data_IF_395851112878
#
_entry.id   IF_395851112878
#
_cell.length_a   1.000
_cell.length_b   1.000
_cell.length_c   1.000
_cell.angle_alpha   90.00
_cell.angle_beta   90.00
_cell.angle_gamma   90.00
#
_symmetry.space_group_name_H-M   'P 1'
#
loop_
_entity.id
_entity.type
_entity.pdbx_description
1 polymer ?
#
# COMPACT_ATOMS: atom_id res chain seq x y z
N UNK A 1 26.75 32.11 11.86
CA UNK A 1 27.51 31.99 10.56
C UNK A 1 25.45 32.48 9.89
N UNK A 2 25.14 33.42 9.38
CA UNK A 2 24.44 33.31 8.19
C UNK A 2 24.87 32.68 7.12
N UNK A 3 23.80 31.58 6.58
CA UNK A 3 24.28 31.34 4.62
C UNK A 3 23.10 31.81 4.11
N UNK A 4 23.46 32.12 3.26
CA UNK A 4 23.14 33.01 2.40
C UNK A 4 23.03 32.20 1.17
N UNK A 5 21.31 31.26 0.77
CA UNK A 5 21.61 30.70 -0.26
C UNK A 5 21.21 31.52 -1.52
N UNK A 6 22.59 31.85 -2.36
CA UNK A 6 22.10 31.64 -3.60
C UNK A 6 21.05 30.56 -4.09
N UNK A 7 19.90 31.36 -4.88
CA UNK A 7 18.54 30.49 -5.25
C UNK A 7 19.47 30.57 -6.87
N UNK A 8 20.29 29.95 -6.72
CA UNK A 8 20.69 28.95 -7.78
C UNK A 8 19.48 28.43 -8.40
N UNK A 9 18.53 28.17 -9.44
CA UNK A 9 17.97 27.91 -10.22
C UNK A 9 18.24 26.34 -10.68
N UNK A 10 18.37 25.57 -9.96
CA UNK A 10 19.17 24.29 -10.41
C UNK A 10 18.36 23.33 -11.79
N UNK A 11 17.14 23.69 -11.79
CA UNK A 11 16.04 23.37 -12.43
C UNK A 11 15.75 22.27 -12.11
N UNK A 12 15.91 21.92 -10.96
CA UNK A 12 15.36 20.20 -10.09
C UNK A 12 14.14 20.69 -9.77
N UNK A 13 13.10 20.65 -10.46
CA UNK A 13 11.70 20.02 -9.86
C UNK A 13 11.34 19.83 -8.48
N UNK A 14 11.21 20.50 -7.97
CA UNK A 14 10.35 19.98 -6.09
C UNK A 14 9.53 18.97 -6.49
N UNK A 15 9.31 17.89 -5.57
CA UNK A 15 8.06 16.72 -6.01
C UNK A 15 6.98 17.23 -5.07
N UNK A 16 5.96 16.69 -5.93
CA UNK A 16 4.77 17.10 -5.40
C UNK A 16 4.33 16.30 -3.72
N UNK A 17 4.81 15.41 -3.40
CA UNK A 17 4.76 15.05 -2.07
C UNK A 17 4.84 15.85 -1.01
N UNK A 18 4.40 15.51 -0.02
CA UNK A 18 4.18 16.61 1.19
C UNK A 18 6.13 15.94 1.60
N UNK A 19 6.49 14.82 2.27
CA UNK A 19 7.76 14.20 2.77
C UNK A 19 8.57 13.32 1.95
N UNK A 20 9.85 13.13 1.64
CA UNK A 20 10.47 12.52 0.67
C UNK A 20 11.67 12.82 1.17
N UNK A 21 12.46 11.75 1.06
CA UNK A 21 14.29 11.40 1.18
C UNK A 21 14.42 9.94 0.35
N UNK A 22 15.99 10.74 0.34
CA UNK A 22 16.64 9.31 -0.62
C UNK A 22 18.15 9.11 0.69
N UNK A 23 18.41 8.07 0.37
CA UNK A 23 19.76 8.01 1.54
C UNK A 23 20.55 7.38 0.49
N UNK A 24 21.23 7.45 0.63
CA UNK A 24 22.81 6.25 -0.33
C UNK A 24 23.02 5.20 1.25
N UNK A 25 22.41 4.13 1.03
CA UNK A 25 22.22 2.61 1.85
C UNK A 25 23.98 2.29 2.58
N UNK A 26 25.21 2.73 1.62
CA UNK A 26 26.14 2.22 1.95
C UNK A 26 26.60 3.20 3.38
N UNK A 27 26.29 4.51 3.17
CA UNK A 27 26.91 5.24 3.82
C UNK A 27 25.97 6.21 4.66
N UNK A 28 24.55 5.89 4.57
CA UNK A 28 23.88 6.95 5.31
C UNK A 28 23.16 8.34 4.77
N UNK A 29 24.41 9.08 3.69
CA UNK A 29 24.39 10.24 3.42
C UNK A 29 22.65 10.48 2.53
N UNK A 30 22.18 11.52 2.89
CA UNK A 30 21.52 11.78 2.41
C UNK A 30 21.59 12.89 1.31
N UNK A 31 20.73 12.45 0.27
CA UNK A 31 20.98 12.71 -1.36
C UNK A 31 20.25 13.40 -1.82
N UNK A 32 18.99 13.61 -0.77
CA UNK A 32 17.80 14.83 -1.01
C UNK A 32 16.45 14.25 0.18
N UNK A 33 16.70 15.51 0.39
CA UNK A 33 15.41 15.58 1.81
C UNK A 33 14.42 17.02 1.40
N UNK A 34 12.99 16.63 1.14
CA UNK A 34 11.98 16.95 1.24
C UNK A 34 11.18 17.06 2.84
N UNK A 35 11.60 17.93 4.02
CA UNK A 35 10.29 17.49 4.78
C UNK A 35 11.08 16.36 5.64
N UNK A 36 11.57 15.37 5.84
CA UNK A 36 12.19 14.46 5.74
C UNK A 36 11.55 13.69 7.50
N UNK A 37 11.61 15.03 8.24
CA UNK A 37 10.78 14.57 9.85
C UNK A 37 9.54 14.55 10.07
N UNK A 38 8.71 15.18 8.89
CA UNK A 38 7.09 15.65 8.99
C UNK A 38 6.60 14.32 9.59
N UNK A 39 5.56 14.07 10.40
CA UNK A 39 5.13 12.79 11.04
C UNK A 39 3.64 12.68 10.02
N UNK A 40 3.37 11.50 9.51
CA UNK A 40 2.65 11.30 8.61
C UNK A 40 2.47 9.75 9.12
N UNK A 41 0.54 9.54 9.05
CA UNK A 41 0.77 8.06 8.88
C UNK A 41 0.90 6.90 7.93
N UNK A 42 1.29 5.50 8.46
CA UNK A 42 2.35 5.27 7.05
C UNK A 42 1.75 4.69 6.25
N UNK A 43 0.23 4.05 6.29
CA UNK A 43 -0.15 3.46 5.54
C UNK A 43 0.22 1.92 5.52
N UNK A 44 0.50 1.03 4.51
CA UNK A 44 1.01 -0.15 4.13
C UNK A 44 2.21 -0.21 4.08
N UNK A 45 3.01 1.28 4.25
CA UNK A 45 4.93 0.84 4.01
C UNK A 45 5.17 0.24 5.56
N UNK A 46 4.24 0.45 6.57
CA UNK A 46 4.67 -0.50 7.83
C UNK A 46 4.84 -2.13 7.93
N UNK A 47 4.25 -2.46 6.50
CA UNK A 47 4.06 -3.89 6.84
C UNK A 47 5.58 -4.78 6.90
N UNK A 48 6.53 -3.71 6.46
CA UNK A 48 7.77 -4.07 6.48
C UNK A 48 8.33 -4.44 7.87
N UNK A 49 7.84 -3.49 8.73
CA UNK A 49 8.35 -3.57 10.28
C UNK A 49 7.30 -4.33 10.80
N UNK A 50 5.97 -5.20 10.28
CA UNK A 50 5.15 -6.30 10.83
C UNK A 50 6.08 -7.77 10.20
N UNK A 51 6.33 -7.65 9.43
CA UNK A 51 7.68 -8.49 8.51
C UNK A 51 8.66 -8.98 9.27
N UNK A 52 9.82 -8.27 9.67
CA UNK A 52 10.89 -8.03 10.85
C UNK A 52 10.13 -8.82 11.98
N UNK A 53 8.75 -8.12 12.64
CA UNK A 53 8.78 -8.49 13.83
C UNK A 53 7.96 -10.26 13.97
N UNK A 54 7.27 -10.37 12.81
CA UNK A 54 7.12 -12.02 12.15
C UNK A 54 8.35 -12.85 12.44
N UNK A 55 9.26 -12.37 11.48
CA UNK A 55 10.11 -13.45 11.31
C UNK A 55 11.02 -13.73 12.08
N UNK A 56 10.98 -12.85 13.04
CA UNK A 56 12.20 -12.81 14.59
C UNK A 56 11.21 -13.51 15.29
N UNK A 57 10.28 -14.28 15.00
CA UNK A 57 9.13 -14.93 16.23
C UNK A 57 8.75 -16.93 15.63
N UNK A 58 8.64 -16.53 14.49
CA UNK A 58 7.40 -17.65 13.84
C UNK A 58 8.68 -17.99 12.60
N UNK A 59 8.64 -19.41 12.42
CA UNK A 59 9.77 -20.37 11.39
C UNK A 59 8.03 -20.15 10.22
N UNK A 60 8.83 -19.98 8.88
CA UNK A 60 8.21 -19.66 7.84
C UNK A 60 7.14 -20.74 7.39
N UNK A 61 6.88 -22.04 7.63
CA UNK A 61 6.70 -23.13 7.55
C UNK A 61 5.46 -23.22 8.45
N UNK A 62 5.53 -22.28 9.72
CA UNK A 62 4.01 -22.56 10.24
C UNK A 62 3.41 -22.04 9.97
N UNK A 63 1.86 -23.14 10.47
CA UNK A 63 0.93 -22.88 9.56
C UNK A 63 0.11 -21.71 10.63
N UNK A 64 -1.03 -20.97 9.75
CA UNK A 64 -1.78 -20.11 10.46
C UNK A 64 -3.15 -20.13 10.12
N UNK A 65 -3.95 -20.37 10.57
CA UNK A 65 -5.29 -20.28 10.71
C UNK A 65 -6.22 -18.52 10.30
N UNK A 66 -6.53 -18.22 9.61
CA UNK A 66 -7.48 -17.31 9.10
C UNK A 66 -8.33 -16.99 10.53
N UNK A 67 -8.56 -16.23 11.19
CA UNK A 67 -9.57 -15.95 12.56
C UNK A 67 -10.83 -15.34 11.78
N UNK A 68 -11.92 -15.04 12.27
CA UNK A 68 -12.92 -14.58 11.72
C UNK A 68 -12.53 -12.99 11.78
N UNK A 69 -11.84 -12.38 12.87
CA UNK A 69 -11.47 -10.63 12.48
C UNK A 69 -10.17 -10.56 11.99
N UNK A 70 -9.62 -11.59 11.48
CA UNK A 70 -8.42 -11.55 10.35
C UNK A 70 -9.57 -11.22 8.73
N UNK A 71 -10.23 -12.05 9.03
CA UNK A 71 -11.51 -12.03 7.60
C UNK A 71 -11.94 -10.85 7.58
N UNK A 72 -12.91 -10.60 8.68
CA UNK A 72 -13.71 -8.55 8.74
C UNK A 72 -12.56 -7.70 8.50
N UNK A 73 -10.89 -7.78 8.26
CA UNK A 73 -10.29 -6.93 7.97
C UNK A 73 -10.78 -5.82 6.86
N UNK A 74 -11.14 -4.68 7.10
CA UNK A 74 -11.02 -4.15 5.09
C UNK A 74 -9.80 -4.84 5.06
N UNK A 75 -9.84 -4.94 3.42
CA UNK A 75 -8.49 -5.07 2.54
C UNK A 75 -8.95 -4.84 1.07
N UNK A 76 -7.70 -5.20 0.56
CA UNK A 76 -7.72 -5.35 -1.57
C UNK A 76 -7.99 -6.90 -1.42
N UNK A 77 -8.60 -6.99 -2.49
CA UNK A 77 -8.73 -8.24 -3.12
C UNK A 77 -7.20 -8.92 -3.56
N UNK A 78 -6.99 -10.45 -3.62
CA UNK A 78 -8.10 -11.06 -3.18
C UNK A 78 -8.20 -11.34 -1.38
N UNK A 79 -9.57 -11.76 -1.06
CA UNK A 79 -9.94 -11.88 -0.17
C UNK A 79 -9.65 -13.16 0.75
N UNK A 80 -8.28 -13.15 1.80
CA UNK A 80 -8.91 -14.50 2.65
C UNK A 80 -9.90 -14.63 3.39
N UNK A 81 -10.37 -16.05 3.97
CA UNK A 81 -11.38 -16.36 4.72
C UNK A 81 -11.47 -16.77 5.89
N UNK A 82 -12.56 -16.94 6.79
CA UNK A 82 -12.08 -17.59 8.43
C UNK A 82 -11.87 -18.81 7.97
N UNK A 83 -11.12 -19.09 8.92
CA UNK A 83 -10.56 -20.99 8.41
C UNK A 83 -9.99 -21.31 7.43
N UNK A 84 -9.34 -20.81 6.30
CA UNK A 84 -8.46 -20.56 5.69
C UNK A 84 -7.24 -21.26 6.27
N UNK A 85 -6.33 -21.96 6.05
CA UNK A 85 -4.69 -22.08 6.38
C UNK A 85 -3.90 -22.04 5.70
N UNK A 86 -2.85 -21.11 5.92
CA UNK A 86 -2.06 -20.17 5.30
C UNK A 86 -0.60 -20.59 5.99
N UNK A 87 0.79 -20.93 5.69
CA UNK A 87 1.65 -20.75 6.27
C UNK A 87 2.38 -19.45 6.45
N UNK A 88 3.39 -19.25 6.97
CA UNK A 88 3.89 -18.09 7.46
C UNK A 88 4.46 -17.36 5.72
N UNK A 89 5.26 -17.92 5.44
CA UNK A 89 5.69 -17.91 4.03
C UNK A 89 4.69 -17.02 3.33
N UNK A 90 3.17 -17.78 2.86
CA UNK A 90 2.39 -17.36 1.96
C UNK A 90 1.53 -16.39 2.24
N UNK A 91 1.79 -15.84 3.88
CA UNK A 91 1.12 -14.80 4.38
C UNK A 91 2.23 -13.55 4.54
N UNK A 92 2.98 -13.93 4.30
CA UNK A 92 3.99 -12.48 4.03
C UNK A 92 4.16 -12.39 2.70
N UNK A 93 4.17 -13.26 2.02
CA UNK A 93 4.06 -13.03 0.67
C UNK A 93 2.96 -12.43 -0.26
N UNK A 94 1.61 -12.83 0.74
CA UNK A 94 0.49 -11.84 0.45
C UNK A 94 0.52 -10.12 0.97
N UNK A 95 0.91 -9.90 2.02
CA UNK A 95 1.03 -8.97 2.80
C UNK A 95 2.14 -8.11 2.28
N UNK A 96 3.38 -8.41 1.86
CA UNK A 96 4.11 -7.16 1.17
C UNK A 96 3.99 -7.20 -0.79
N UNK A 97 3.81 -8.18 -1.52
CA UNK A 97 3.41 -7.92 -2.71
C UNK A 97 1.82 -7.18 -2.75
N UNK A 98 0.96 -7.85 -2.61
CA UNK A 98 -0.66 -7.44 -2.44
C UNK A 98 -0.86 -6.45 -1.79
N UNK A 99 -0.17 -6.55 -0.38
CA UNK A 99 -0.71 -5.07 0.44
C UNK A 99 -1.97 -5.74 0.92
N UNK A 100 -2.03 -7.26 1.68
CA UNK A 100 -3.31 -7.94 2.10
C UNK A 100 -3.11 -7.00 3.35
N UNK A 101 -4.69 -6.65 4.31
CA UNK A 101 -4.39 -6.27 5.32
C UNK A 101 -4.55 -7.64 6.28
N UNK A 102 -5.75 -7.96 5.83
CA UNK A 102 -5.90 -9.93 6.83
C UNK A 102 -5.20 -10.56 6.83
N UNK A 103 -4.07 -10.81 6.18
CA UNK A 103 -2.34 -11.23 6.34
C UNK A 103 -1.86 -10.74 7.21
N UNK A 104 -1.71 -9.26 7.47
CA UNK A 104 -0.97 -8.41 7.94
C UNK A 104 -1.89 -9.11 9.75
N UNK A 105 -3.37 -8.79 9.96
CA UNK A 105 -3.71 -9.17 11.18
C UNK A 105 -3.65 -10.48 11.60
N UNK A 106 -4.00 -11.57 10.95
CA UNK A 106 -3.23 -12.78 11.11
C UNK A 106 -2.12 -13.67 11.13
N UNK A 107 -1.49 -12.84 10.50
CA UNK A 107 0.40 -12.57 11.47
C UNK A 107 0.19 -12.15 12.42
N UNK A 108 0.12 -11.10 12.94
CA UNK A 108 0.05 -10.37 14.22
C UNK A 108 -0.53 -11.50 15.33
N UNK A 109 -2.28 -11.46 15.54
CA UNK A 109 -2.54 -12.89 16.00
C UNK A 109 -2.08 -13.79 16.58
N UNK A 110 -0.93 -14.56 15.13
CA UNK A 110 -0.16 -15.72 15.28
C UNK A 110 0.96 -15.69 16.26
N UNK A 111 1.55 -14.30 16.37
CA UNK A 111 2.91 -14.15 17.00
C UNK A 111 2.22 -13.73 18.13
N UNK A 112 1.53 -12.88 18.97
CA UNK A 112 1.16 -12.20 20.27
C UNK A 112 -0.21 -12.28 20.41
N UNK A 113 -1.28 -12.79 19.79
CA UNK A 113 -2.77 -13.41 19.97
C UNK A 113 -3.70 -12.16 19.69
N UNK A 114 -3.10 -10.61 19.71
CA UNK A 114 -3.74 -9.51 19.25
C UNK A 114 -3.20 -8.85 18.59
N UNK A 115 -3.79 -7.81 17.92
CA UNK A 115 -2.89 -6.91 16.90
C UNK A 115 -2.40 -5.43 18.00
N UNK A 116 -2.65 -5.29 19.48
CA UNK A 116 -2.72 -4.27 20.35
C UNK A 116 -1.46 -5.02 20.93
N UNK A 117 -1.17 -6.37 21.64
CA UNK A 117 -0.19 -7.04 21.76
C UNK A 117 0.96 -6.31 20.56
N UNK A 118 0.62 -7.05 19.65
CA UNK A 118 1.62 -7.14 18.53
C UNK A 118 2.46 -5.23 17.92
N UNK A 119 1.60 -4.31 17.97
CA UNK A 119 1.79 -3.11 18.42
C UNK A 119 2.87 -3.01 19.47
N UNK A 120 3.46 -3.43 20.71
CA UNK A 120 3.98 -3.15 21.80
C UNK A 120 5.53 -3.90 21.02
N UNK A 121 5.11 -4.97 20.57
CA UNK A 121 6.70 -5.31 19.78
C UNK A 121 7.41 -4.78 18.60
N UNK A 122 6.08 -4.38 17.45
CA UNK A 122 6.16 -3.45 16.61
C UNK A 122 7.04 -1.97 17.30
N UNK A 123 6.68 -1.63 18.35
CA UNK A 123 7.37 -0.13 18.68
C UNK A 123 8.58 -0.50 19.22
N UNK A 124 8.76 -1.74 19.95
CA UNK A 124 9.93 -2.21 20.58
C UNK A 124 11.31 -2.19 19.12
N UNK A 125 10.98 -3.29 18.58
CA UNK A 125 11.01 -3.67 17.41
C UNK A 125 12.55 -2.19 16.55
N UNK A 126 10.44 -1.25 16.37
CA UNK A 126 11.20 0.23 15.78
C UNK A 126 12.18 0.97 16.43
N UNK A 127 11.58 0.93 18.21
CA UNK A 127 13.04 1.37 18.67
C UNK A 127 14.92 1.07 19.24
N UNK A 128 14.48 -0.28 18.83
CA UNK A 128 15.67 -1.09 18.49
C UNK A 128 16.81 -1.10 17.36
N UNK A 129 16.06 -0.48 16.51
CA UNK A 129 16.22 -0.20 14.82
C UNK A 129 16.58 0.98 14.64
N UNK A 130 16.48 2.15 15.54
CA UNK A 130 16.92 3.13 15.35
C UNK A 130 15.46 4.37 15.24
N UNK A 131 14.30 3.60 14.78
CA UNK A 131 13.15 4.62 14.08
C UNK A 131 12.79 5.28 15.42
N UNK A 132 13.15 6.56 15.62
CA UNK A 132 12.57 7.41 16.71
C UNK A 132 11.21 8.45 16.59
N UNK A 133 10.95 8.93 15.36
CA UNK A 133 10.15 9.71 15.11
C UNK A 133 9.02 9.08 14.81
N UNK A 134 8.43 7.80 14.99
CA UNK A 134 7.65 7.11 14.65
C UNK A 134 6.60 6.15 15.71
N UNK A 135 5.18 6.12 15.66
CA UNK A 135 4.51 5.25 16.28
C UNK A 135 3.62 4.49 15.74
N UNK A 136 3.51 2.97 15.95
CA UNK A 136 3.01 2.07 15.42
C UNK A 136 1.40 1.49 15.85
N UNK A 137 0.55 1.22 15.78
CA UNK A 137 -0.62 0.94 15.94
C UNK A 137 -1.10 -0.04 15.41
N UNK A 138 -1.03 -0.44 14.19
CA UNK A 138 -1.87 -1.79 13.84
C UNK A 138 -0.81 -2.28 12.46
N UNK A 139 -1.10 -3.17 12.63
CA UNK A 139 -0.22 -4.51 11.73
C UNK A 139 -0.08 -3.99 10.18
N UNK A 140 -1.68 -3.28 9.97
CA UNK A 140 -1.46 -3.45 8.78
C UNK A 140 -1.10 -1.90 7.89
N UNK A 141 -0.87 -0.85 8.59
CA UNK A 141 -1.31 0.61 8.63
C UNK A 141 -2.36 1.08 8.32
N UNK A 142 -3.59 0.40 8.55
CA UNK A 142 -4.81 0.87 8.85
C UNK A 142 -4.61 2.17 10.02
N UNK A 143 -6.14 3.62 9.67
CA UNK A 143 -5.86 4.09 10.11
C UNK A 143 -6.09 4.16 11.34
N UNK A 144 -5.04 4.19 12.87
CA UNK A 144 -5.55 4.62 14.13
C UNK A 144 -4.92 6.02 14.74
N UNK A 145 -5.35 6.45 15.69
CA UNK A 145 -5.21 7.40 16.54
C UNK A 145 -3.58 7.57 16.92
N UNK A 146 -2.67 8.45 16.35
CA UNK A 146 -2.05 8.52 17.24
C UNK A 146 -0.51 7.79 16.23
N UNK A 147 -1.16 7.01 15.24
CA UNK A 147 -0.23 6.52 14.74
C UNK A 147 0.72 7.40 13.03
N UNK A 148 1.96 7.26 13.38
CA UNK A 148 2.59 8.12 12.53
C UNK A 148 3.98 7.79 12.00
N UNK A 149 4.42 8.21 10.90
CA UNK A 149 6.31 7.59 10.48
C UNK A 149 6.81 9.34 10.37
N UNK A 150 7.98 8.78 9.33
CA UNK A 150 8.41 10.19 8.51
C UNK A 150 8.92 9.26 7.58
N UNK A 151 9.44 10.50 6.45
CA UNK A 151 10.26 10.00 5.54
C UNK A 151 11.58 9.20 5.90
N UNK A 152 12.20 9.83 6.48
CA UNK A 152 13.73 9.07 7.10
C UNK A 152 13.24 7.81 7.81
N UNK A 153 12.08 7.93 8.71
CA UNK A 153 12.25 6.52 9.31
C UNK A 153 11.99 5.51 8.50
N UNK A 154 10.75 5.81 7.94
CA UNK A 154 11.02 5.02 6.86
C UNK A 154 12.04 4.57 5.94
N UNK A 155 12.93 5.07 5.35
CA UNK A 155 13.86 4.88 4.60
C UNK A 155 15.02 3.83 5.56
N UNK A 156 15.01 4.58 7.00
CA UNK A 156 16.00 3.24 7.91
C UNK A 156 15.19 2.32 7.69
N UNK A 157 13.62 2.14 8.08
CA UNK A 157 12.89 0.66 8.22
C UNK A 157 12.99 -0.11 7.26
N UNK A 158 13.40 0.67 6.09
CA UNK A 158 13.64 -0.56 4.63
C UNK A 158 14.92 -0.63 4.40
N UNK A 159 16.10 0.03 4.90
CA UNK A 159 17.45 -0.38 5.36
C UNK A 159 17.27 -1.48 6.08
N UNK A 160 17.04 -1.54 7.23
CA UNK A 160 16.99 -2.37 8.55
C UNK A 160 16.07 -3.74 8.05
N UNK A 161 15.03 -3.73 6.95
CA UNK A 161 14.11 -4.94 6.76
C UNK A 161 14.57 -5.43 5.40
N UNK A 162 15.77 -5.42 4.99
CA UNK A 162 16.65 -5.37 3.56
C UNK A 162 17.90 -6.98 4.76
N UNK A 163 17.65 -6.52 5.79
CA UNK A 163 19.05 -7.35 6.30
C UNK A 163 18.04 -8.62 6.28
N UNK A 164 16.68 -9.00 6.03
CA UNK A 164 15.97 -10.18 5.76
C UNK A 164 16.11 -10.65 4.47
N UNK A 165 16.68 -11.74 4.40
CA UNK A 165 16.87 -12.40 3.00
C UNK A 165 15.66 -12.76 2.35
N UNK A 166 14.54 -13.21 3.09
CA UNK A 166 13.22 -13.10 2.47
C UNK A 166 12.24 -12.27 2.88
N UNK A 167 12.42 -10.99 3.48
CA UNK A 167 11.73 -9.99 3.16
C UNK A 167 12.34 -9.12 1.40
N UNK A 168 13.50 -9.35 1.61
CA UNK A 168 14.27 -8.64 0.19
C UNK A 168 13.65 -9.28 -1.17
N UNK A 169 13.36 -10.93 -0.87
CA UNK A 169 13.37 -12.15 -1.76
C UNK A 169 11.71 -11.69 -2.20
N UNK A 170 10.83 -11.27 -1.08
CA UNK A 170 9.24 -10.81 -1.64
C UNK A 170 9.31 -9.63 -2.00
N UNK A 171 9.64 -8.57 -1.74
CA UNK A 171 9.49 -7.51 -2.12
C UNK A 171 9.82 -7.22 -3.74
N UNK A 172 11.06 -8.10 -3.85
CA UNK A 172 11.25 -7.87 -5.16
C UNK A 172 10.47 -8.72 -6.61
N UNK A 173 10.07 -9.73 -5.70
CA UNK A 173 9.00 -10.69 -6.43
C UNK A 173 7.78 -9.53 -7.09
N UNK A 174 7.71 -9.69 -8.64
CA UNK A 174 6.53 -8.92 -9.59
C UNK A 174 5.55 -9.58 -9.36
N UNK A 175 5.47 -10.89 -9.43
CA UNK A 175 4.19 -11.43 -9.48
C UNK A 175 4.61 -13.29 -8.66
N UNK A 176 3.62 -13.41 -8.06
CA UNK A 176 3.62 -14.37 -7.25
C UNK A 176 2.41 -15.66 -7.57
N UNK A 177 2.47 -16.68 -7.41
CA UNK A 177 1.65 -17.66 -7.57
C UNK A 177 1.75 -18.26 -6.55
N UNK A 178 0.22 -18.34 -5.25
CA UNK A 178 0.60 -18.91 -3.71
C UNK A 178 -0.90 -20.22 -4.15
N UNK A 179 -0.43 -21.25 -3.43
CA UNK A 179 -1.64 -22.17 -3.42
C UNK A 179 -1.84 -22.73 -2.14
N UNK A 180 -2.69 -22.33 -1.34
CA UNK A 180 -2.64 -23.07 0.35
C UNK A 180 -2.94 -24.25 0.35
N UNK A 181 -2.49 -25.07 1.91
CA UNK A 181 -3.13 -26.43 1.74
C UNK A 181 -4.23 -27.53 1.64
N UNK A 182 -5.05 -26.35 1.48
CA UNK A 182 -6.62 -26.71 1.07
C UNK A 182 -6.76 -26.34 -0.40
N UNK A 183 -5.84 -26.18 -1.05
CA UNK A 183 -5.78 -26.40 -2.40
C UNK A 183 -6.37 -25.33 -3.30
N UNK A 184 -6.80 -23.78 -2.41
CA UNK A 184 -6.81 -22.84 -3.11
C UNK A 184 -5.73 -22.25 -3.70
N UNK A 185 -5.76 -21.44 -4.95
CA UNK A 185 -5.01 -21.03 -5.57
C UNK A 185 -4.92 -19.51 -5.91
N UNK A 186 -4.30 -18.63 -5.43
CA UNK A 186 -4.06 -17.22 -5.66
C UNK A 186 -3.33 -16.47 -6.17
N UNK A 187 -3.00 -15.87 -7.33
CA UNK A 187 -2.17 -15.03 -8.21
C UNK A 187 -1.88 -14.22 -7.60
N UNK A 188 -1.11 -13.01 -7.09
CA UNK A 188 -0.79 -11.64 -6.58
C UNK A 188 0.22 -11.17 -7.44
N UNK A 189 -0.18 -9.74 -7.92
CA UNK A 189 1.08 -8.81 -8.53
C UNK A 189 1.28 -7.68 -7.64
N UNK A 190 2.68 -7.22 -7.59
CA UNK A 190 3.17 -6.28 -6.72
C UNK A 190 2.68 -5.08 -6.88
N UNK A 191 2.07 -4.53 -5.95
CA UNK A 191 1.58 -3.26 -5.98
C UNK A 191 2.57 -2.20 -6.25
N UNK A 192 3.78 -2.32 -6.19
CA UNK A 192 5.11 -1.50 -6.83
C UNK A 192 5.15 -1.14 -8.10
N UNK A 193 4.45 -0.61 -8.88
CA UNK A 193 5.02 -0.63 -10.35
C UNK A 193 5.93 -0.03 -10.96
N UNK A 194 6.83 0.59 -10.11
CA UNK A 194 8.45 0.58 -10.82
C UNK A 194 9.14 -1.15 -11.05
N UNK A 195 8.25 -2.04 -10.82
CA UNK A 195 9.11 -3.71 -11.11
C UNK A 195 8.68 -3.88 -12.23
N UNK A 196 7.50 -3.34 -13.15
CA UNK A 196 7.42 -3.29 -14.44
C UNK A 196 7.23 -2.30 -15.24
N UNK A 197 8.00 -1.27 -14.72
CA UNK A 197 8.51 0.13 -15.85
C UNK A 197 9.99 -0.30 -16.74
N UNK A 198 9.88 0.27 -17.49
CA UNK A 198 10.34 -0.60 -18.75
C UNK A 198 11.99 -0.01 -18.40
N UNK A 199 11.50 1.42 -18.23
CA UNK A 199 12.84 2.06 -18.09
C UNK A 199 13.60 2.21 -16.65
N UNK A 200 12.73 1.61 -15.52
CA UNK A 200 13.71 1.26 -14.14
C UNK A 200 13.32 0.29 -13.93
N UNK A 201 12.88 -1.33 -14.49
CA UNK A 201 13.09 -2.15 -13.93
C UNK A 201 14.19 -3.31 -13.14
N UNK A 202 15.68 -3.00 -14.33
CA UNK A 202 16.23 -3.49 -13.75
C UNK A 202 17.46 -2.65 -13.03
N UNK A 203 16.75 -1.18 -12.74
CA UNK A 203 17.69 -0.35 -11.26
C UNK A 203 16.54 -0.76 -9.73
N UNK A 204 15.49 -0.92 -10.07
CA UNK A 204 14.45 -1.23 -8.88
C UNK A 204 14.61 -2.44 -8.54
N UNK A 205 15.04 -2.72 -7.46
CA UNK A 205 15.10 -3.57 -6.58
C UNK A 205 13.74 -4.07 -5.72
N UNK A 206 12.97 -3.49 -5.38
CA UNK A 206 11.72 -3.46 -4.65
C UNK A 206 11.76 -2.75 -3.56
N UNK A 207 10.29 -2.89 -3.02
CA UNK A 207 9.81 -1.99 -2.12
C UNK A 207 8.32 -1.89 -1.43
N UNK A 208 7.76 -0.75 -0.86
CA UNK A 208 6.59 -1.29 -0.42
C UNK A 208 5.96 0.09 -0.44
N UNK A 209 4.61 0.01 -1.29
CA UNK A 209 3.59 0.78 -1.55
C UNK A 209 2.27 1.50 -0.59
N UNK A 210 2.10 2.62 0.12
CA UNK A 210 0.88 2.82 0.90
C UNK A 210 -0.13 3.32 0.52
N UNK A 211 -1.25 3.17 0.65
CA UNK A 211 -2.34 3.94 0.50
C UNK A 211 -3.56 4.23 1.95
N UNK A 212 -3.70 6.00 2.20
CA UNK A 212 -4.69 5.62 3.63
C UNK A 212 -5.11 7.11 2.61
N UNK A 213 -6.72 7.81 3.20
CA UNK A 213 -7.13 8.88 3.12
C UNK A 213 -6.13 10.45 3.59
N UNK A 214 -5.72 9.35 4.91
CA UNK A 214 -4.95 10.68 5.86
C UNK A 214 -3.24 10.71 5.17
N UNK A 215 -2.68 9.84 4.83
CA UNK A 215 -1.50 9.39 4.09
C UNK A 215 -1.28 9.56 2.91
N UNK A 216 -2.47 9.93 1.67
CA UNK A 216 -2.32 9.71 0.44
C UNK A 216 -1.62 9.06 -0.03
N UNK A 217 -0.75 8.66 -1.03
CA UNK A 217 0.10 8.06 -1.33
C UNK A 217 1.36 7.99 -0.81
N UNK A 218 2.00 6.73 -0.36
CA UNK A 218 3.46 6.69 0.05
C UNK A 218 3.70 5.31 -1.00
N UNK A 219 5.40 5.28 -0.69
CA UNK A 219 6.07 4.30 -0.84
C UNK A 219 7.24 4.77 -0.48
N UNK A 220 8.23 3.40 -0.09
CA UNK A 220 9.36 3.27 0.55
C UNK A 220 10.38 1.82 -0.63
N UNK A 221 11.30 2.40 -1.48
CA UNK A 221 11.69 1.81 -2.36
C UNK A 221 12.98 1.66 -2.62
N UNK A 222 14.03 0.60 -2.64
CA UNK A 222 15.03 0.33 -2.55
C UNK A 222 15.78 0.14 -4.25
N UNK A 223 16.63 0.88 -4.99
CA UNK A 223 16.51 0.78 -6.39
C UNK A 223 18.44 1.05 -6.13
N UNK A 224 19.22 0.34 -7.57
CA UNK A 224 20.37 -0.01 -7.55
C UNK A 224 20.70 1.56 -8.53
N UNK A 225 22.28 2.29 -8.04
CA UNK A 225 22.72 3.30 -8.54
C UNK A 225 23.99 3.10 -9.39
N UNK A 226 23.83 2.66 -10.53
CA UNK A 226 25.31 1.74 -10.38
C UNK A 226 25.74 0.84 -9.64
N UNK A 227 26.99 1.12 -8.83
CA UNK A 227 27.45 0.25 -7.89
C UNK A 227 26.69 0.54 -6.55
N UNK A 228 26.09 1.61 -6.20
CA UNK A 228 25.06 2.26 -4.93
C UNK A 228 23.95 1.43 -4.78
N UNK A 229 23.30 1.32 -3.41
CA UNK A 229 22.18 1.04 -3.00
C UNK A 229 21.59 2.42 -2.82
N UNK A 230 20.49 2.76 -3.44
CA UNK A 230 19.40 3.77 -2.92
C UNK A 230 18.43 3.86 -2.60
N UNK A 231 18.18 4.30 -1.41
CA UNK A 231 16.32 3.98 -0.83
C UNK A 231 15.67 5.21 -0.64
N UNK A 232 14.89 5.10 -1.40
CA UNK A 232 13.64 6.02 -1.44
C UNK A 232 12.76 6.47 -0.61
N UNK A 233 12.19 7.07 0.17
CA UNK A 233 10.78 7.21 0.49
C UNK A 233 10.32 8.51 0.46
N UNK A 234 8.86 8.33 0.24
CA UNK A 234 8.01 9.29 -0.14
C UNK A 234 6.58 9.60 0.37
N UNK A 235 6.35 10.01 1.70
CA UNK A 235 4.83 10.14 1.85
C UNK A 235 4.30 11.53 1.54
N UNK A 236 2.68 11.14 1.22
CA UNK A 236 1.49 12.23 1.26
C UNK A 236 1.66 12.72 -0.20
N UNK A 237 1.84 11.15 -1.24
CA UNK A 237 1.73 12.20 -3.41
C UNK A 237 -0.05 12.29 -3.14
N UNK A 238 -0.26 12.84 -4.02
CA UNK A 238 -1.34 13.54 -4.08
C UNK A 238 -2.40 12.70 -5.16
N UNK A 239 -1.77 11.64 -5.58
CA UNK A 239 -2.27 10.59 -6.64
C UNK A 239 -1.04 10.05 -6.90
N UNK A 240 -1.68 8.53 -7.78
CA UNK A 240 -0.66 7.69 -7.79
C UNK A 240 0.20 7.90 -8.92
N UNK A 241 0.01 8.43 -9.99
CA UNK A 241 1.25 8.95 -11.09
C UNK A 241 1.91 10.29 -10.33
N UNK A 242 1.57 10.68 -9.63
CA UNK A 242 2.55 11.89 -8.66
C UNK A 242 3.51 11.31 -8.17
N UNK A 243 3.32 10.13 -7.45
CA UNK A 243 3.80 9.17 -6.79
C UNK A 243 5.17 7.98 -7.47
N UNK A 244 4.98 7.95 -8.73
CA UNK A 244 5.80 7.31 -9.42
C UNK A 244 6.49 8.26 -10.03
N UNK A 245 6.48 9.57 -10.55
CA UNK A 245 7.12 10.62 -10.82
C UNK A 245 7.99 10.87 -9.87
N UNK A 246 7.50 11.60 -8.91
CA UNK A 246 8.23 11.84 -8.02
C UNK A 246 9.32 10.77 -7.55
N UNK A 247 9.48 9.57 -7.21
CA UNK A 247 10.12 8.32 -7.20
C UNK A 247 11.47 8.59 -8.42
N UNK A 248 10.88 8.63 -9.56
CA UNK A 248 11.68 8.99 -10.51
C UNK A 248 12.87 10.04 -10.47
N UNK A 249 12.06 11.07 -10.65
CA UNK A 249 12.90 12.42 -9.65
C UNK A 249 13.44 12.62 -8.60
N UNK A 250 13.18 11.94 -7.99
CA UNK A 250 13.99 11.53 -6.74
C UNK A 250 15.34 10.96 -7.10
N UNK A 251 15.23 9.41 -8.11
CA UNK A 251 16.28 8.90 -8.51
C UNK A 251 17.39 9.09 -9.23
N UNK A 252 16.73 10.29 -10.35
CA UNK A 252 17.68 11.36 -11.13
C UNK A 252 18.29 12.30 -10.07
N UNK A 253 17.84 12.69 -8.90
CA UNK A 253 18.60 13.85 -8.28
C UNK A 253 19.81 13.00 -7.73
N UNK A 254 19.41 11.92 -6.78
CA UNK A 254 20.25 10.82 -6.22
C UNK A 254 21.53 10.73 -7.40
N UNK A 255 21.31 10.36 -8.69
CA UNK A 255 22.57 9.63 -9.30
C UNK A 255 23.18 11.41 -9.68
N UNK A 256 22.52 12.67 -10.34
CA UNK A 256 23.54 13.63 -9.99
C UNK A 256 24.76 13.74 -8.87
N UNK A 257 23.58 13.42 -7.46
CA UNK A 257 25.05 14.06 -6.40
C UNK A 257 25.94 13.11 -6.30
N UNK A 258 25.50 11.82 -6.91
CA UNK A 258 26.33 10.57 -6.18
C UNK A 258 27.48 11.07 -7.76
N UNK A 259 27.36 11.19 -9.01
CA UNK A 259 28.58 12.08 -9.52
C UNK A 259 28.89 12.95 -9.47
N UNK A 260 28.51 13.98 -8.29
CA UNK A 260 29.13 14.73 -7.96
C UNK A 260 28.98 16.31 -8.77
N UNK A 261 28.01 16.37 -9.74
CA UNK A 261 27.70 17.14 -10.47
C UNK A 261 26.93 18.12 -10.07
N UNK A 262 25.61 17.63 -8.87
CA UNK A 262 25.39 18.91 -7.94
C UNK A 262 25.44 18.30 -6.68
N UNK A 263 25.21 19.26 -5.88
CA UNK A 263 25.34 19.18 -4.25
C UNK A 263 24.20 18.19 -3.57
N UNK A 264 23.88 17.77 -2.96
CA UNK A 264 22.54 16.87 -1.90
C UNK A 264 21.25 18.04 -1.74
N UNK A 265 20.51 18.23 -2.08
CA UNK A 265 19.40 19.07 -1.43
C UNK A 265 18.23 18.69 -0.81
N UNK A 266 18.78 19.65 0.25
CA UNK A 266 17.63 19.84 1.30
C UNK A 266 16.53 20.75 1.48
N UNK A 267 15.41 20.83 1.43
CA UNK A 267 13.41 21.48 1.25
C UNK A 267 13.66 21.14 2.54
N UNK A 268 13.06 22.19 3.57
CA UNK A 268 12.10 22.36 4.68
C UNK A 268 11.43 23.35 4.57
N UNK A 269 10.15 23.11 4.49
CA UNK A 269 8.71 24.10 4.32
C UNK A 269 7.90 23.89 5.36
N UNK A 270 7.03 25.05 5.94
CA UNK A 270 5.67 24.81 6.59
C UNK A 270 5.16 23.80 6.50
N UNK A 271 4.68 22.65 6.78
CA UNK A 271 3.55 21.83 5.98
C UNK A 271 2.34 21.45 7.04
N UNK A 272 1.26 22.27 6.16
CA UNK A 272 0.18 22.38 6.94
C UNK A 272 -0.65 20.62 6.73
N UNK A 273 -1.01 19.70 7.50
CA UNK A 273 -1.49 18.94 7.80
C UNK A 273 -2.86 18.41 7.80
N UNK A 274 -3.40 19.97 8.09
CA UNK A 274 -4.76 19.64 8.28
C UNK A 274 -5.69 20.37 7.27
N UNK A 275 -5.41 20.79 6.01
CA UNK A 275 -5.77 21.14 4.57
C UNK A 275 -5.18 19.26 3.91
N UNK A 276 -6.42 18.97 3.17
CA UNK A 276 -6.73 18.04 2.12
C UNK A 276 -5.42 18.80 0.85
N UNK A 277 -4.19 18.32 0.84
CA UNK A 277 -3.12 18.68 -0.35
C UNK A 277 -4.08 18.37 -1.81
N UNK A 278 -5.01 19.29 -2.17
CA UNK A 278 -6.05 19.41 -3.53
C UNK A 278 -5.37 20.65 -3.65
N UNK A 279 -4.31 21.65 -3.33
CA UNK A 279 -3.81 22.69 -3.99
C UNK A 279 -2.87 22.24 -5.35
N UNK A 280 -3.50 21.98 -6.41
CA UNK A 280 -2.47 22.45 -7.69
C UNK A 280 -1.76 23.66 -7.47
N UNK A 281 -0.79 23.51 -7.40
CA UNK A 281 0.50 24.60 -8.01
C UNK A 281 0.18 24.53 -8.80
N UNK A 282 -0.66 26.10 -9.25
CA UNK A 282 -0.53 26.96 -10.77
C UNK A 282 0.94 27.16 -10.80
N UNK A 283 1.51 26.28 -11.93
CA UNK A 283 2.53 26.54 -12.31
C UNK A 283 2.22 27.60 -13.10
N UNK A 284 2.61 29.14 -13.07
CA UNK A 284 2.73 30.03 -13.86
C UNK A 284 3.46 30.05 -14.72
N UNK A 285 3.49 29.33 -15.47
CA UNK A 285 4.24 29.07 -17.57
C UNK A 285 3.46 30.65 -17.64
N UNK A 286 4.69 31.78 -17.45
CA UNK A 286 4.91 32.96 -18.72
C UNK A 286 5.68 32.33 -19.67
N UNK A 287 4.90 31.67 -20.52
CA UNK A 287 5.30 31.38 -21.74
C UNK A 287 4.33 32.20 -22.79
N UNK A 288 5.26 33.55 -23.44
CA UNK A 288 5.03 33.95 -24.25
C UNK A 288 4.76 33.36 -25.60
N UNK A 289 3.19 33.21 -25.72
CA UNK A 289 3.09 32.54 -27.34
C UNK A 289 3.01 33.29 -28.07
N UNK A 290 4.63 33.53 -29.46
CA UNK A 290 4.76 33.68 -30.42
C UNK A 290 3.11 33.44 -31.21
N UNK A 291 2.78 34.87 -31.59
CA UNK A 291 1.48 34.98 -32.61
C UNK A 291 1.87 34.19 -33.91
N UNK A 292 0.50 33.09 -34.01
CA UNK A 292 0.35 32.69 -35.46
C UNK A 292 -1.32 32.62 -35.43
N UNK A 293 -1.22 33.44 -36.62
CA UNK A 293 -3.14 33.40 -36.98
C UNK A 293 -3.74 32.71 -37.93
N UNK A 294 -4.42 32.59 -37.64
CA UNK A 294 -5.47 32.04 -38.52
C UNK A 294 -5.69 30.24 -37.84
N UNK A 295 -7.40 29.71 -37.10
CA UNK A 295 -8.94 30.66 -37.88
C UNK A 295 -9.58 29.60 -36.80
N UNK A 296 -10.54 30.58 -37.15
CA UNK A 296 -11.92 30.40 -36.27
C UNK A 296 -12.34 28.36 -36.23
N UNK A 297 -13.22 28.00 -35.31
CA UNK A 297 -14.21 28.08 -35.23
C UNK A 297 -14.61 27.37 -33.52
N UNK A 298 -15.69 27.54 -33.47
CA UNK A 298 -16.10 27.35 -32.00
C UNK A 298 -17.01 25.99 -31.28
N UNK A 299 -16.98 25.68 -30.35
CA UNK A 299 -18.27 25.45 -29.85
C UNK A 299 -18.20 25.25 -28.57
N UNK A 300 -19.75 25.82 -27.60
CA UNK A 300 -19.79 26.28 -26.35
C UNK A 300 -19.77 24.80 -25.25
N UNK A 301 -19.93 25.12 -24.20
CA UNK A 301 -20.61 24.69 -22.56
C UNK A 301 -20.48 26.14 -21.43
N UNK A 302 -21.65 26.23 -21.28
CA UNK A 302 -22.30 26.63 -20.64
C UNK A 302 -22.40 26.13 -19.01
N UNK A 303 -21.78 27.54 -18.36
CA UNK A 303 -21.94 27.21 -16.97
C UNK A 303 -22.83 27.86 -16.26
N UNK A 304 -24.12 26.70 -15.42
CA UNK A 304 -24.99 27.59 -14.84
C UNK A 304 -24.68 27.82 -13.76
N UNK A 305 -24.84 29.15 -12.82
CA UNK A 305 -24.40 29.30 -11.46
C UNK A 305 -26.51 28.98 -10.75
N UNK A 306 -26.25 28.77 -9.71
CA UNK A 306 -27.40 29.45 -9.01
C UNK A 306 -27.13 29.20 -7.50
N UNK A 307 -26.82 29.95 -6.30
CA UNK A 307 -27.38 30.54 -5.30
C UNK A 307 -28.71 30.65 -4.75
N UNK A 308 -28.63 30.30 -3.58
CA UNK A 308 -29.68 31.14 -2.26
C UNK A 308 -30.40 30.17 -1.67
N UNK A 309 -30.68 29.84 -0.62
CA UNK A 309 -30.90 29.73 1.03
C UNK A 309 -32.77 29.51 1.30
N UNK A 310 -32.57 29.24 2.47
CA UNK A 310 -33.37 28.87 3.85
C UNK A 310 -34.97 28.03 3.46
N UNK A 311 -35.33 27.10 4.08
CA UNK A 311 -35.66 27.58 6.04
C UNK A 311 -35.86 26.23 6.47
N UNK A 312 -35.73 26.28 7.51
CA UNK A 312 -36.21 25.20 8.63
C UNK A 312 -38.44 24.64 9.09
N UNK A 313 -38.43 23.86 9.10
CA UNK A 313 -39.26 23.20 10.52
C UNK A 313 -40.09 22.00 10.04
N UNK A 314 -39.79 21.47 11.13
CA UNK A 314 -40.41 20.46 12.41
C UNK A 314 -41.91 19.34 11.88
N UNK A 315 -41.80 18.59 11.87
CA UNK A 315 -42.54 17.09 12.73
C UNK A 315 -43.65 16.76 12.37
N UNK A 316 -44.82 16.12 12.07
CA UNK A 316 -44.73 14.93 13.36
C UNK A 316 -45.47 14.04 12.64
N UNK A 317 -45.47 12.65 12.93
CA UNK A 317 -46.10 11.05 13.09
C UNK A 317 -47.12 10.67 11.95
N UNK A 318 -47.24 9.32 11.81
CA UNK A 318 -47.63 8.21 12.37
C UNK A 318 -47.88 7.02 11.86
N UNK A 319 -47.67 6.08 11.58
CA UNK A 319 -48.08 4.83 11.97
C UNK A 319 -49.43 3.97 11.33
N UNK A 320 -49.49 3.35 10.76
CA UNK A 320 -50.67 1.91 9.97
C UNK A 320 -49.86 1.21 9.62
N UNK A 321 -49.52 -0.02 10.26
CA UNK A 321 -50.11 -1.84 10.38
C UNK A 321 -51.37 -2.15 9.17
N UNK A 322 -51.29 -3.35 8.33
CA UNK A 322 -50.53 -4.17 8.46
C UNK A 322 -51.21 -5.24 7.81
N UNK A 323 -50.83 -6.73 7.78
CA UNK A 323 -51.50 -8.25 7.40
C UNK A 323 -51.78 -7.85 5.74
N UNK A 324 -51.29 -9.15 5.61
CA UNK A 324 -52.13 -10.88 5.28
C UNK A 324 -50.94 -11.67 5.10
N UNK A 325 -50.89 -12.54 5.76
CA UNK A 325 -50.20 -14.34 6.54
C UNK A 325 -50.99 -15.31 4.55
N UNK A 326 -50.71 -15.85 4.45
CA UNK A 326 -50.89 -17.67 4.06
C UNK A 326 -50.09 -17.88 2.60
N UNK A 327 -49.03 -18.49 3.12
CA UNK A 327 -48.72 -19.94 2.24
C UNK A 327 -47.67 -20.36 2.18
N UNK A 328 -47.12 -20.91 3.66
CA UNK A 328 -47.04 -22.22 3.42
C UNK A 328 -47.19 -23.62 2.96
N UNK A 329 -46.82 -24.22 2.38
CA UNK A 329 -47.38 -25.86 1.91
C UNK A 329 -47.08 -25.35 0.00
N UNK A 330 -46.45 -25.69 -0.11
CA UNK A 330 -45.65 -26.25 -2.02
C UNK A 330 -44.22 -26.09 -1.74
N UNK A 331 -43.30 -26.84 -1.47
CA UNK A 331 -41.58 -26.69 -2.19
C UNK A 331 -40.91 -27.63 -1.44
N UNK A 332 -41.83 -29.02 -1.21
CA UNK A 332 -40.91 -30.53 -0.42
C UNK A 332 -40.91 -31.26 -1.22
N UNK A 333 -41.36 -31.35 -2.26
CA UNK A 333 -41.56 -32.57 -3.11
C UNK A 333 -40.96 -32.72 -4.57
N UNK A 334 -39.72 -31.91 -4.95
CA UNK A 334 -39.28 -32.01 -6.29
C UNK A 334 -37.30 -32.27 -5.96
N UNK A 335 -36.80 -31.78 -4.70
CA UNK A 335 -35.69 -32.78 -4.56
C UNK A 335 -34.67 -33.79 -4.72
N UNK A 336 -36.05 -35.02 -3.74
CA UNK A 336 -35.71 -36.49 -3.37
C UNK A 336 -35.61 -37.19 -4.67
N UNK A 337 -36.09 -36.87 -5.76
CA UNK A 337 -36.34 -37.66 -7.44
C UNK A 337 -34.78 -37.79 -8.00
N UNK A 338 -33.85 -36.79 -7.71
CA UNK A 338 -32.52 -36.56 -8.72
C UNK A 338 -31.61 -37.50 -7.90
N UNK A 339 -31.69 -37.79 -6.61
CA UNK A 339 -30.33 -38.61 -5.96
C UNK A 339 -30.15 -40.05 -6.05
N UNK A 340 -31.58 -40.24 -6.36
CA UNK A 340 -31.39 -42.05 -6.94
C UNK A 340 -30.89 -42.28 -8.25
N UNK A 341 -30.67 -41.38 -9.37
CA UNK A 341 -30.49 -41.30 -10.30
C UNK A 341 -28.90 -41.41 -11.13
N UNK A 342 -28.70 -40.51 -9.78
CA UNK A 342 -27.39 -40.73 -9.98
C UNK A 342 -26.00 -41.66 -9.02
N UNK A 343 -26.90 -42.90 -8.05
CA UNK A 343 -25.86 -43.31 -7.40
C UNK A 343 -26.18 -44.87 -8.47
N UNK A 344 -27.18 -44.92 -9.45
CA UNK A 344 -27.59 -46.46 -10.16
C UNK A 344 -25.79 -46.19 -11.42
N UNK A 345 -25.38 -45.14 -11.77
CA UNK A 345 -24.76 -44.75 -12.78
C UNK A 345 -23.19 -45.02 -12.42
N UNK A 346 -22.61 -44.79 -11.30
CA UNK A 346 -21.41 -44.86 -10.53
C UNK A 346 -21.25 -46.35 -10.10
N UNK A 347 -22.35 -47.02 -9.91
CA UNK A 347 -22.26 -48.99 -9.49
C UNK A 347 -21.60 -49.71 -11.37
N UNK A 348 -21.82 -48.85 -12.19
CA UNK A 348 -21.68 -50.10 -13.36
C UNK A 348 -20.46 -49.69 -13.86
N UNK A 349 -19.81 -48.70 -13.20
CA UNK A 349 -18.57 -48.30 -14.04
C UNK A 349 -17.30 -48.81 -13.13
N UNK A 350 -17.68 -48.90 -12.11
CA UNK A 350 -16.80 -49.65 -11.19
C UNK A 350 -16.19 -51.66 -11.29
N UNK A 351 -17.43 -52.32 -12.22
CA UNK A 351 -17.23 -53.67 -12.68
C UNK A 351 -16.72 -53.97 -13.63
N UNK A 352 -16.57 -52.70 -14.81
CA UNK A 352 -15.80 -53.07 -15.94
C UNK A 352 -14.08 -52.50 -15.65
N UNK A 353 -13.95 -52.35 -14.62
CA UNK A 353 -12.12 -51.79 -14.74
C UNK A 353 -11.30 -53.09 -13.85
N UNK A 354 -11.78 -54.07 -13.41
CA UNK A 354 -11.40 -54.92 -12.96
C UNK A 354 -11.00 -56.36 -13.73
N UNK A 355 -11.59 -56.21 -15.35
CA UNK A 355 -10.91 -57.67 -15.96
C UNK A 355 -10.41 -56.91 -17.04
N UNK A 356 -9.32 -57.29 -17.08
CA UNK A 356 -7.88 -57.01 -18.05
C UNK A 356 -6.84 -55.83 -17.23
N UNK A 357 -5.57 -55.79 -16.02
CA UNK A 357 -4.53 -55.75 -15.84
C UNK A 357 -4.49 -56.72 -15.05
#
# INVERSE_FOLDING_TARGET
FTFSFAEEDLGVDNISAISGVVLDAKTGMVLYAKNPNVKIPPASTVKLLTAMVVLDRLPLHKKVRISKNADDTPSVPPFLREGEVYTVEELLNLMLIKSSNQAAVALAEAVSGSEESFSVLMNEKAKAIGIQNSKFKTASGLPAPDQYTTAYDLALLLYEALKYPKIAEIIQTPVKIITNDQGRTIIVKNTNHLLFDEDYKDAVIGGKTGYTKLSKHCLVNVSKIKDRLVITSILGAPDRWSLWNDTKKMLKIAELVLENKISPVYINTVVNLTQPVNHIYAVKNKYKSAKNKNSKNRISVAISKNNVKHSLIAKTKSVKKARSHHKIAKKDAEASKNIASKNKRFKTAQVKATRHS
#
